data_IF_288795498135
#
_entry.id   IF_288795498135
#
_cell.length_a   1.000
_cell.length_b   1.000
_cell.length_c   1.000
_cell.angle_alpha   90.00
_cell.angle_beta   90.00
_cell.angle_gamma   90.00
#
_symmetry.space_group_name_H-M   'P 1'
#
loop_
_entity.id
_entity.type
_entity.pdbx_description
1 polymer ?
#
# COMPACT_ATOMS: atom_id res chain seq x y z
N UNK A 1 4.37 13.87 -6.11
CA UNK A 1 3.60 15.26 -6.13
C UNK A 1 3.71 15.85 -7.68
N UNK A 2 3.02 16.60 -8.19
CA UNK A 2 3.31 17.38 -9.09
C UNK A 2 2.92 19.17 -8.51
N UNK A 3 3.96 20.10 -8.02
CA UNK A 3 3.01 21.19 -7.92
C UNK A 3 4.01 22.18 -8.55
N UNK A 4 3.17 23.38 -9.08
CA UNK A 4 4.10 24.59 -9.85
C UNK A 4 4.71 23.98 -11.45
N UNK A 5 4.42 23.02 -11.81
CA UNK A 5 5.72 21.90 -12.73
C UNK A 5 6.20 21.30 -12.15
N UNK A 6 6.54 21.04 -11.48
CA UNK A 6 7.59 20.47 -11.13
C UNK A 6 7.36 19.14 -9.93
N UNK A 7 7.90 17.97 -10.57
CA UNK A 7 7.80 16.96 -10.00
C UNK A 7 8.89 16.64 -8.52
N UNK A 8 8.14 15.95 -7.82
CA UNK A 8 8.12 16.08 -6.11
C UNK A 8 8.23 14.59 -5.74
N UNK A 9 9.07 13.99 -5.06
CA UNK A 9 8.99 12.71 -4.53
C UNK A 9 8.87 13.15 -2.76
N UNK A 10 9.45 13.73 -2.41
CA UNK A 10 8.94 13.93 -1.25
C UNK A 10 8.02 14.87 -0.14
N UNK A 11 7.54 13.97 1.09
CA UNK A 11 6.46 15.03 1.27
C UNK A 11 7.04 16.65 1.60
N UNK A 12 6.35 17.71 0.67
CA UNK A 12 6.63 19.39 1.22
C UNK A 12 6.58 19.82 2.54
N UNK A 13 7.68 20.62 3.28
CA UNK A 13 7.40 20.90 4.29
C UNK A 13 6.94 22.16 4.62
N UNK A 14 6.60 23.04 3.13
CA UNK A 14 5.90 24.03 3.28
C UNK A 14 4.14 23.54 3.03
N UNK A 15 2.96 24.18 3.99
CA UNK A 15 2.12 24.11 3.72
C UNK A 15 1.41 24.98 2.32
N UNK A 16 2.30 26.15 2.22
CA UNK A 16 1.98 26.79 0.93
C UNK A 16 2.03 25.82 0.18
N UNK A 17 3.24 25.07 -0.35
CA UNK A 17 3.19 24.33 -1.44
C UNK A 17 2.68 22.90 -1.52
N UNK A 18 2.79 21.91 -0.49
CA UNK A 18 1.62 21.03 0.11
C UNK A 18 0.29 21.51 -0.29
N UNK A 19 -0.39 22.74 -0.23
CA UNK A 19 -1.50 22.89 -0.69
C UNK A 19 -1.75 22.97 -2.11
N UNK A 20 -0.58 23.63 -2.72
CA UNK A 20 -0.53 23.28 -4.55
C UNK A 20 -0.56 22.13 -5.02
N UNK A 21 0.09 21.01 -4.28
CA UNK A 21 0.40 20.11 -4.59
C UNK A 21 -0.65 18.86 -5.10
N UNK A 22 -0.53 18.52 -6.30
CA UNK A 22 -1.44 17.15 -7.35
C UNK A 22 -0.76 16.24 -7.28
N UNK A 23 -1.82 15.34 -6.49
CA UNK A 23 -1.00 13.66 -6.26
C UNK A 23 -0.91 13.12 -8.04
N UNK A 24 0.13 12.33 -8.30
CA UNK A 24 0.28 12.03 -9.52
C UNK A 24 -0.25 10.45 -8.85
N UNK A 25 -1.02 9.72 -9.72
CA UNK A 25 -1.80 8.28 -9.28
C UNK A 25 -1.20 7.54 -10.57
N UNK A 26 -0.72 6.42 -10.07
CA UNK A 26 -0.58 5.04 -10.42
C UNK A 26 -2.56 4.28 -10.49
N UNK A 27 -2.71 3.86 -11.32
CA UNK A 27 -4.14 2.88 -11.35
C UNK A 27 -3.23 1.36 -11.33
N UNK A 28 -3.99 0.58 -10.78
CA UNK A 28 -3.58 -0.89 -10.56
C UNK A 28 -5.39 -1.41 -10.83
N UNK A 29 -5.17 -2.50 -11.18
CA UNK A 29 -6.35 -3.32 -11.57
C UNK A 29 -6.89 -3.54 -10.12
N UNK A 30 -8.53 -3.58 -9.93
CA UNK A 30 -9.11 -3.77 -8.60
C UNK A 30 -9.22 -5.47 -8.70
N UNK A 31 -10.07 -5.73 -7.42
CA UNK A 31 -10.32 -7.32 -7.23
C UNK A 31 -11.60 -7.45 -6.48
N UNK A 32 -12.95 -7.95 -7.33
CA UNK A 32 -14.27 -8.20 -6.44
C UNK A 32 -14.13 -9.45 -5.33
N UNK A 33 -12.96 -9.67 -5.25
CA UNK A 33 -13.47 -10.99 -4.46
C UNK A 33 -13.28 -10.47 -2.80
N UNK A 34 -13.99 -11.29 -2.09
CA UNK A 34 -13.97 -11.06 -0.18
C UNK A 34 -12.58 -11.95 0.05
N UNK A 35 -11.66 -11.13 0.76
CA UNK A 35 -10.36 -11.38 1.22
C UNK A 35 -10.48 -11.19 2.62
N UNK A 36 -11.44 -11.10 3.05
CA UNK A 36 -12.00 -11.16 4.89
C UNK A 36 -11.56 -12.69 5.19
N UNK A 37 -11.53 -13.92 5.03
CA UNK A 37 -11.02 -14.91 5.34
C UNK A 37 -10.10 -15.52 4.98
N UNK A 38 -8.64 -14.45 4.01
CA UNK A 38 -7.75 -14.91 4.06
C UNK A 38 -6.60 -15.12 5.16
N UNK A 39 -5.87 -15.92 5.48
CA UNK A 39 -4.63 -15.94 6.85
C UNK A 39 -3.42 -16.37 5.87
N UNK A 40 -3.63 -16.54 4.72
CA UNK A 40 -1.98 -16.48 3.84
C UNK A 40 -1.67 -15.45 2.98
N UNK A 41 -0.45 -15.50 2.41
CA UNK A 41 -0.56 -14.23 1.20
C UNK A 41 -1.01 -15.20 -0.48
N UNK A 42 -0.93 -16.35 -0.09
CA UNK A 42 -1.24 -16.83 -1.22
C UNK A 42 -2.83 -17.16 -1.68
N UNK A 43 -3.42 -17.19 -0.21
CA UNK A 43 -5.04 -16.86 -0.82
C UNK A 43 -5.43 -15.82 -1.12
N UNK A 44 -4.53 -14.40 -1.60
CA UNK A 44 -5.15 -13.47 -1.79
C UNK A 44 -5.39 -13.37 -3.26
N UNK A 45 -6.60 -12.73 -4.34
CA UNK A 45 -5.97 -12.77 -5.58
C UNK A 45 -4.94 -11.92 -6.15
N UNK A 46 -4.49 -12.14 -7.21
CA UNK A 46 -3.16 -11.59 -8.16
C UNK A 46 -3.29 -10.97 -7.74
N UNK A 47 -4.37 -9.57 -8.27
CA UNK A 47 -4.42 -8.18 -8.23
C UNK A 47 -4.37 -7.41 -6.57
N UNK A 48 -4.86 -8.31 -5.48
CA UNK A 48 -4.55 -7.89 -3.91
C UNK A 48 -3.25 -7.62 -3.76
N UNK A 49 -2.48 -9.07 -4.45
CA UNK A 49 -0.72 -9.27 -3.81
C UNK A 49 -0.13 -8.56 -4.83
N UNK A 50 -0.61 -8.28 -6.15
CA UNK A 50 0.36 -6.87 -6.92
C UNK A 50 0.09 -5.93 -6.46
N UNK A 51 -0.93 -5.17 -5.73
CA UNK A 51 -1.38 -3.96 -5.47
C UNK A 51 -0.25 -3.31 -3.96
N UNK A 52 -0.37 -4.89 -3.51
CA UNK A 52 0.78 -4.89 -2.09
C UNK A 52 1.89 -4.96 -2.33
N UNK A 53 2.83 -5.74 -3.73
CA UNK A 53 4.12 -6.00 -3.85
C UNK A 53 4.58 -4.38 -4.22
N UNK A 54 3.72 -4.03 -4.97
CA UNK A 54 3.81 -2.18 -5.62
C UNK A 54 3.84 -1.19 -4.44
N UNK A 55 3.24 -1.27 -3.19
CA UNK A 55 3.61 -0.41 -2.22
C UNK A 55 4.63 -0.80 -1.52
N UNK A 56 5.27 -2.00 -1.43
CA UNK A 56 6.65 -1.96 -1.24
C UNK A 56 7.33 -1.47 -2.10
N UNK A 57 7.55 -2.06 -3.35
CA UNK A 57 8.68 -1.19 -4.35
C UNK A 57 8.77 0.43 -4.47
N UNK A 58 7.63 0.96 -4.09
CA UNK A 58 7.13 2.75 -4.02
C UNK A 58 8.04 3.41 -1.96
N UNK A 59 7.88 2.20 -1.56
CA UNK A 59 8.20 2.22 0.15
C UNK A 59 9.77 1.48 0.01
N UNK A 60 9.98 1.57 -0.69
CA UNK A 60 11.45 0.22 -0.16
C UNK A 60 10.80 -0.38 0.95
N UNK A 61 10.67 -1.06 1.04
CA UNK A 61 10.17 -1.49 2.70
C UNK A 61 9.13 -2.47 2.78
N UNK A 62 9.54 -3.69 3.16
CA UNK A 62 9.11 -5.19 3.13
C UNK A 62 7.84 -4.90 4.14
N UNK A 63 6.46 -5.31 3.56
CA UNK A 63 5.58 -5.49 4.10
C UNK A 63 5.43 -7.21 5.26
N UNK A 64 5.88 -6.53 6.34
CA UNK A 64 5.76 -7.90 7.24
C UNK A 64 4.50 -8.33 7.59
N UNK A 65 2.97 -7.51 7.68
CA UNK A 65 1.81 -7.69 8.02
C UNK A 65 0.81 -7.55 7.27
N UNK A 66 -0.17 -8.15 7.08
CA UNK A 66 -1.29 -7.20 5.91
C UNK A 66 -2.72 -7.90 6.78
N UNK A 67 -3.15 -6.93 7.65
CA UNK A 67 -4.96 -6.92 7.92
C UNK A 67 -5.76 -7.21 7.22
N UNK A 68 -6.90 -7.84 6.86
CA UNK A 68 -8.00 -8.37 6.14
C UNK A 68 -9.47 -8.16 6.91
N UNK A 69 -8.93 -7.35 8.35
CA UNK A 69 -10.55 -7.58 8.79
C UNK A 69 -10.43 -7.36 10.43
N UNK A 70 -11.25 -6.74 10.68
CA UNK A 70 -11.10 -6.26 12.06
C UNK A 70 -10.99 -7.51 13.28
N UNK A 71 -11.07 -8.47 13.02
CA UNK A 71 -10.37 -9.79 13.72
C UNK A 71 -9.40 -10.40 14.00
N UNK A 72 -9.02 -10.96 15.52
CA UNK A 72 -7.40 -11.12 15.43
C UNK A 72 -7.06 -11.70 14.65
N UNK A 73 -7.75 -13.09 14.11
CA UNK A 73 -7.40 -14.48 13.15
C UNK A 73 -7.37 -13.82 11.79
N UNK A 74 -7.87 -11.98 10.90
CA UNK A 74 -7.58 -11.97 10.25
C UNK A 74 -6.47 -11.05 9.63
N UNK A 75 -5.59 -11.68 10.20
CA UNK A 75 -4.30 -11.01 10.14
C UNK A 75 -3.14 -11.80 9.42
N UNK A 76 -2.53 -12.06 8.56
CA UNK A 76 -1.29 -12.35 7.78
C UNK A 76 -0.43 -11.89 8.22
N UNK A 77 0.25 -12.83 8.50
CA UNK A 77 2.05 -12.64 9.56
C UNK A 77 3.00 -13.22 7.90
N UNK A 78 3.36 -12.49 7.53
CA UNK A 78 4.45 -12.46 6.50
C UNK A 78 5.74 -13.01 6.61
N UNK A 79 6.21 -11.95 8.16
CA UNK A 79 7.46 -12.34 8.84
C UNK A 79 7.03 -11.26 10.02
N UNK A 80 7.49 -12.13 11.11
CA UNK A 80 7.40 -12.08 12.28
C UNK A 80 8.41 -11.15 13.00
N UNK A 81 8.17 -9.75 13.45
CA UNK A 81 8.93 -8.92 13.97
C UNK A 81 9.43 -8.90 15.04
N UNK A 82 9.47 -9.87 15.30
CA UNK A 82 9.63 -10.45 17.24
C UNK A 82 11.04 -11.55 17.28
N UNK A 83 11.33 -12.40 15.72
CA UNK A 83 11.88 -13.30 15.32
C UNK A 83 13.49 -12.48 14.77
#
# INVERSE_FOLDING_TARGET
YEADGDHMQDFPASLKTLAACKPIYETLPGWPEDITGSTRMEELPENTRNYLNRIEEITETPIDIVSVGAGRNQTILVRNPFK
#
